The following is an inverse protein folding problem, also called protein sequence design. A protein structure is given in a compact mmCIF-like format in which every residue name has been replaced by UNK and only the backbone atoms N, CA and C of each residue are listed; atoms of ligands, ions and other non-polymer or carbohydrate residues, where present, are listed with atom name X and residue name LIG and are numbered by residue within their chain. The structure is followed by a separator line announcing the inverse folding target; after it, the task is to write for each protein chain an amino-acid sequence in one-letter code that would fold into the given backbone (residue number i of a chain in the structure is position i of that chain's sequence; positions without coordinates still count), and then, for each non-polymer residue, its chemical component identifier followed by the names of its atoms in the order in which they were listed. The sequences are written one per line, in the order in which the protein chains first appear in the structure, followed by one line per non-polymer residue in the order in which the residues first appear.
data_IF_233028425431
#
_entry.id   IF_233028425431
#
_cell.length_a   1.000
_cell.length_b   1.000
_cell.length_c   1.000
_cell.angle_alpha   90.00
_cell.angle_beta   90.00
_cell.angle_gamma   90.00
#
_symmetry.space_group_name_H-M   'P 1'
#
loop_
_entity.id
_entity.type
_entity.pdbx_description
1 polymer ?
#
# COMPACT_ATOMS: atom_id res chain seq x y z
N UNK A 1 0.51 -12.18 -8.38
CA UNK A 1 1.73 -12.25 -7.73
C UNK A 1 2.82 -12.91 -9.13
N UNK A 2 2.45 -13.81 -9.90
CA UNK A 2 3.63 -14.28 -10.64
C UNK A 2 4.26 -13.17 -11.60
N UNK A 3 3.87 -11.86 -11.75
CA UNK A 3 4.60 -10.97 -12.46
C UNK A 3 5.42 -9.98 -11.18
N UNK A 4 5.31 -10.11 -10.05
CA UNK A 4 6.40 -9.46 -9.22
C UNK A 4 7.58 -10.54 -9.15
N UNK A 5 8.31 -11.25 -9.27
CA UNK A 5 8.71 -12.73 -8.87
C UNK A 5 10.02 -11.92 -10.10
N UNK A 6 10.33 -11.35 -10.79
CA UNK A 6 10.80 -10.30 -12.00
C UNK A 6 11.34 -8.74 -11.91
N UNK A 7 10.53 -8.40 -11.09
CA UNK A 7 10.35 -6.97 -10.95
C UNK A 7 11.14 -6.52 -10.28
N UNK A 8 11.86 -5.96 -10.45
CA UNK A 8 13.80 -5.49 -9.61
C UNK A 8 12.98 -4.42 -8.80
N UNK A 9 12.18 -3.76 -9.14
CA UNK A 9 11.84 -2.79 -7.59
C UNK A 9 10.71 -3.46 -6.66
N UNK A 10 10.45 -4.86 -6.58
CA UNK A 10 9.61 -5.05 -5.45
C UNK A 10 10.50 -6.28 -4.87
N UNK A 11 10.55 -5.99 -3.43
CA UNK A 11 11.08 -6.48 -2.60
C UNK A 11 9.91 -7.29 -1.90
N UNK A 12 10.55 -7.93 -0.57
CA UNK A 12 9.59 -8.34 0.69
C UNK A 12 8.74 -7.38 1.52
N UNK A 13 9.93 -5.68 1.62
CA UNK A 13 8.79 -5.03 1.99
C UNK A 13 7.80 -4.82 1.53
N UNK A 14 7.88 -4.31 -0.11
CA UNK A 14 6.83 -4.09 -0.77
C UNK A 14 5.23 -5.24 -1.20
N UNK A 15 5.93 -6.21 -1.03
CA UNK A 15 5.05 -7.43 -0.89
C UNK A 15 4.25 -7.46 -0.01
N UNK A 16 4.76 -6.91 1.69
CA UNK A 16 4.32 -7.41 3.21
C UNK A 16 3.56 -5.80 3.32
N UNK A 17 3.43 -4.64 2.43
CA UNK A 17 3.04 -3.40 2.35
C UNK A 17 1.47 -3.70 1.23
N UNK A 18 2.07 -4.34 0.53
CA UNK A 18 0.78 -4.24 -0.50
C UNK A 18 0.10 -5.70 -0.24
N UNK A 19 0.41 -6.84 0.71
CA UNK A 19 -0.59 -7.57 0.98
C UNK A 19 -1.26 -6.98 2.35
N UNK A 20 -1.02 -6.37 2.87
CA UNK A 20 -1.36 -5.29 3.80
C UNK A 20 -2.55 -4.21 3.60
N UNK A 21 -2.22 -3.82 2.70
CA UNK A 21 -3.40 -2.98 2.15
C UNK A 21 -4.44 -3.74 1.42
N UNK A 22 -4.19 -5.07 0.72
CA UNK A 22 -5.06 -5.47 0.15
C UNK A 22 -5.94 -6.47 1.31
N UNK A 23 -5.19 -6.44 2.45
CA UNK A 23 -6.57 -7.26 3.40
C UNK A 23 -7.22 -5.99 3.78
N UNK A 24 -6.99 -4.74 3.96
CA UNK A 24 -7.39 -3.45 4.50
C UNK A 24 -8.71 -3.45 3.38
N UNK A 25 -8.52 -3.83 1.94
CA UNK A 25 -9.37 -3.46 1.14
C UNK A 25 -10.44 -4.67 1.21
N UNK A 26 -10.13 -5.90 1.69
CA UNK A 26 -10.82 -6.95 2.28
C UNK A 26 -12.15 -7.13 3.06
N UNK A 27 -11.03 -5.82 4.13
CA UNK A 27 -12.30 -5.99 5.19
C UNK A 27 -13.04 -5.00 5.04
N UNK A 28 -13.07 -3.52 4.40
CA UNK A 28 -14.01 -2.54 3.19
C UNK A 28 -14.91 -3.67 2.54
N UNK A 29 -14.70 -4.46 2.74
CA UNK A 29 -16.00 -5.26 1.87
C UNK A 29 -15.44 -5.07 0.11
N UNK A 30 -14.50 -4.78 -0.23
CA UNK A 30 -13.88 -4.70 -1.77
C UNK A 30 -14.43 -3.21 -2.52
N UNK A 31 -14.75 -2.04 -1.15
CA UNK A 31 -14.95 -1.02 -2.14
C UNK A 31 -13.65 -0.36 -2.20
N UNK A 32 -13.44 0.18 -3.54
CA UNK A 32 -12.52 1.08 -3.78
C UNK A 32 -13.16 2.22 -3.93
N UNK A 33 -12.05 3.28 -3.52
CA UNK A 33 -10.42 3.58 -2.69
C UNK A 33 -10.83 3.03 -1.05
N UNK A 34 -10.12 2.08 -0.72
CA UNK A 34 -9.52 2.11 0.84
C UNK A 34 -9.17 3.46 1.33
N UNK A 35 -9.77 3.75 2.52
CA UNK A 35 -8.99 4.80 3.43
C UNK A 35 -8.95 4.44 4.03
N UNK A 36 -6.82 4.51 4.10
CA UNK A 36 -5.92 4.14 5.28
C UNK A 36 -5.17 4.75 6.29
N UNK A 37 -5.33 4.58 7.82
CA UNK A 37 -4.38 5.30 8.07
C UNK A 37 -2.81 4.65 7.74
N UNK A 38 -1.45 6.00 7.37
CA UNK A 38 -0.30 5.55 7.58
C UNK A 38 0.22 4.08 9.15
N UNK A 39 -0.31 4.56 10.36
CA UNK A 39 -0.11 3.72 11.29
C UNK A 39 -0.47 2.69 11.49
N UNK A 40 -1.72 2.61 11.06
CA UNK A 40 -2.36 1.08 11.18
C UNK A 40 -1.90 0.14 9.58
N UNK A 41 -1.03 0.94 8.96
CA UNK A 41 -0.47 -0.21 7.72
C UNK A 41 0.79 -0.18 7.96
N UNK A 42 1.44 0.46 8.66
CA UNK A 42 3.06 0.20 8.89
C UNK A 42 2.88 -0.64 9.68
N UNK A 43 2.11 -0.39 10.97
CA UNK A 43 1.84 -1.93 12.05
C UNK A 43 1.42 -3.42 11.52
N UNK A 44 0.81 -3.02 10.29
CA UNK A 44 0.10 -4.53 9.98
C UNK A 44 1.38 -4.67 8.89
N UNK A 45 1.94 -4.12 8.24
CA UNK A 45 3.09 -4.65 6.82
C UNK A 45 4.67 -4.70 8.01
N UNK A 46 4.39 -4.68 9.50
CA UNK A 46 5.61 -4.61 10.01
C UNK A 46 6.82 -4.04 9.45
N UNK A 47 6.49 -2.43 9.42
CA UNK A 47 7.93 -1.38 8.50
C UNK A 47 7.89 -0.28 9.63
N UNK A 48 8.81 -0.33 10.18
CA UNK A 48 9.06 0.47 11.48
C UNK A 48 9.76 2.07 10.96
N UNK A 49 10.12 1.97 9.97
CA UNK A 49 10.77 3.57 9.48
C UNK A 49 9.62 4.38 8.82
N UNK A 50 9.37 5.66 8.78
CA UNK A 50 8.32 6.38 7.81
C UNK A 50 8.91 6.19 6.45
N UNK A 51 10.24 6.54 6.17
CA UNK A 51 10.64 6.49 5.12
C UNK A 51 11.00 5.37 4.44
N UNK A 52 10.99 4.33 4.86
CA UNK A 52 10.98 3.03 3.74
C UNK A 52 9.00 3.07 3.67
N UNK A 53 8.31 3.22 4.79
CA UNK A 53 6.94 3.14 4.06
C UNK A 53 6.77 3.98 2.89
N UNK A 54 6.94 5.28 3.00
CA UNK A 54 6.73 6.14 1.86
C UNK A 54 8.06 5.39 0.30
N UNK A 55 9.21 5.22 0.62
CA UNK A 55 10.15 4.60 -0.55
C UNK A 55 8.87 3.33 -1.04
N UNK A 56 8.61 2.42 -0.62
CA UNK A 56 7.91 1.55 -0.64
C UNK A 56 6.87 1.40 -1.47
N UNK A 57 5.66 2.68 -0.76
CA UNK A 57 4.79 3.19 -1.61
C UNK A 57 4.70 3.53 -2.86
N UNK A 58 6.06 4.45 -3.02
CA UNK A 58 6.30 5.22 -4.42
C UNK A 58 6.30 4.43 -4.99
N UNK A 59 7.27 3.34 -4.76
CA UNK A 59 7.75 2.29 -6.02
C UNK A 59 6.37 1.51 -6.23
N UNK A 60 5.20 1.06 -5.14
CA UNK A 60 4.25 0.52 -5.77
C UNK A 60 3.39 1.07 -6.59
N UNK A 61 3.70 2.35 -6.42
CA UNK A 61 2.75 3.57 -7.32
C UNK A 61 3.32 3.53 -8.83
N UNK A 62 4.55 3.57 -9.01
CA UNK A 62 5.62 3.44 -9.60
C UNK A 62 5.43 2.47 -10.46
N UNK A 63 5.39 1.49 -9.78
CA UNK A 63 5.53 0.46 -10.98
C UNK A 63 3.75 0.04 -11.56
N UNK A 64 2.75 0.70 -10.57
CA UNK A 64 1.41 0.78 -11.35
C UNK A 64 0.38 -0.77 -10.29
N UNK A 65 1.19 -0.81 -9.44
CA UNK A 65 0.23 -2.03 -8.77
C UNK A 65 -1.20 -1.04 -8.02
N UNK A 66 -0.54 0.44 -7.50
CA UNK A 66 -1.48 1.13 -6.86
C UNK A 66 -1.50 2.70 -6.96
N UNK A 67 -2.46 3.34 -6.82
CA UNK A 67 -2.65 4.55 -7.01
C UNK A 67 -3.03 5.07 -5.89
N UNK A 68 -1.99 6.23 -4.95
CA UNK A 68 -2.15 6.45 -3.49
C UNK A 68 -2.44 8.17 -3.81
N UNK A 69 -3.46 8.19 -3.32
CA UNK A 69 -4.11 10.01 -2.83
C UNK A 69 -3.42 9.94 -1.29
N UNK A 70 -2.58 11.09 -1.00
CA UNK A 70 -2.41 11.03 0.42
C UNK A 70 -3.33 12.22 1.01
N UNK A 71 -3.92 12.21 2.16
CA UNK A 71 -4.82 12.48 3.31
C UNK A 71 -3.52 13.51 4.38
N UNK A 72 -3.49 14.68 4.18
CA UNK A 72 -2.48 15.93 4.86
C UNK A 72 -3.58 15.80 6.69
N UNK A 73 -4.97 15.35 6.59
CA UNK A 73 -5.97 15.76 7.51
C UNK A 73 -5.63 13.93 9.04
N UNK A 74 -5.39 14.14 10.23
CA UNK A 74 -5.04 13.92 10.52
C UNK A 74 -6.26 12.52 11.08
N UNK A 75 -8.03 13.22 10.89
CA UNK A 75 -8.57 12.22 11.07
C UNK A 75 -9.26 11.95 9.82
N UNK A 76 -8.49 11.99 8.34
CA UNK A 76 -8.99 11.61 6.93
C UNK A 76 -7.92 10.79 6.60
N UNK A 77 -8.30 9.45 6.41
CA UNK A 77 -7.34 8.17 5.96
C UNK A 77 -7.11 8.66 4.56
N UNK A 78 -5.36 8.46 4.33
CA UNK A 78 -5.37 8.96 2.50
C UNK A 78 -6.06 7.33 2.15
N UNK A 79 -6.07 7.82 0.74
CA UNK A 79 -6.96 6.66 -0.20
C UNK A 79 -5.99 6.06 -1.04
N UNK A 80 -6.48 4.79 -1.31
CA UNK A 80 -5.72 3.68 -1.79
C UNK A 80 -6.60 3.12 -3.32
N UNK A 81 -5.88 2.96 -4.22
CA UNK A 81 -6.88 2.31 -5.15
C UNK A 81 -6.12 1.30 -6.02
N UNK A 82 -6.59 0.53 -5.95
CA UNK A 82 -5.92 -1.01 -6.29
C UNK A 82 -5.73 -0.78 -7.89
N UNK A 83 -4.70 -1.21 -8.63
CA UNK A 83 -4.95 -1.10 -10.67
C UNK A 83 -4.89 -2.63 -10.70
N UNK A 84 -6.04 -3.18 -11.48
CA UNK A 84 -5.82 -4.42 -12.34
C UNK A 84 -4.49 -4.31 -12.88
N UNK A 85 -3.41 -5.21 -13.17
CA UNK A 85 -2.27 -5.13 -14.56
C UNK A 85 -2.25 -6.81 -14.88
#
# INVERSE_FOLDING_TARGET
MEKAKDDPFIGPIHISLYVSLLTFYKRENVKAPISVFRRDVMKQSKIGSRDTYYKCLNDLKMCGYIQYIPSFNPLLGSLVYFLIK
#
